data_IF_031326242233
#
_entry.id   IF_031326242233
#
_cell.length_a   1.000
_cell.length_b   1.000
_cell.length_c   1.000
_cell.angle_alpha   90.00
_cell.angle_beta   90.00
_cell.angle_gamma   90.00
#
_symmetry.space_group_name_H-M   'P 1'
#
loop_
_entity.id
_entity.type
_entity.pdbx_description
1 polymer ?
#
# COMPACT_ATOMS: atom_id res chain seq x y z
N UNK A 1 -52.35 -18.58 -1.53
CA UNK A 1 -51.05 -18.90 -1.12
C UNK A 1 -50.17 -19.19 -1.96
N UNK A 2 -48.81 -18.58 -1.80
CA UNK A 2 -47.84 -18.63 -3.20
C UNK A 2 -46.90 -17.29 -3.39
N UNK A 3 -46.91 -16.55 -2.92
CA UNK A 3 -46.12 -15.32 -3.67
C UNK A 3 -44.93 -14.99 -2.58
N UNK A 4 -44.97 -14.86 -1.09
CA UNK A 4 -43.89 -14.59 -0.21
C UNK A 4 -42.86 -16.08 -0.13
N UNK A 5 -43.36 -17.10 -0.26
CA UNK A 5 -42.13 -18.30 0.12
C UNK A 5 -41.45 -18.18 -1.02
N UNK A 6 -41.23 -17.38 -2.20
CA UNK A 6 -40.48 -17.98 -3.39
C UNK A 6 -39.42 -16.88 -3.20
N UNK A 7 -39.33 -15.87 -3.01
CA UNK A 7 -38.21 -14.76 -2.02
C UNK A 7 -37.03 -15.19 -1.34
N UNK A 8 -37.46 -16.22 -0.39
CA UNK A 8 -36.16 -16.25 0.49
C UNK A 8 -35.14 -17.22 -0.15
N UNK A 9 -35.73 -18.51 -1.37
CA UNK A 9 -34.85 -18.96 -1.87
C UNK A 9 -34.65 -18.35 -3.03
N UNK A 10 -34.07 -17.47 -3.26
CA UNK A 10 -33.58 -16.93 -4.37
C UNK A 10 -32.12 -15.87 -3.79
N UNK A 11 -31.18 -16.23 -4.92
CA UNK A 11 -29.53 -15.89 -4.42
C UNK A 11 -30.10 -14.99 -5.27
N UNK A 12 -28.92 -13.23 -4.71
CA UNK A 12 -28.78 -12.16 -5.30
C UNK A 12 -27.24 -12.08 -5.00
N UNK A 13 -26.70 -11.66 -5.98
CA UNK A 13 -25.32 -10.83 -5.95
C UNK A 13 -25.19 -9.07 -5.79
N UNK A 14 -24.61 -8.80 -5.42
CA UNK A 14 -24.04 -7.00 -4.80
C UNK A 14 -23.03 -6.68 -5.87
N UNK A 15 -22.79 -5.48 -6.19
CA UNK A 15 -22.47 -5.02 -6.80
C UNK A 15 -22.16 -3.19 -6.65
N UNK A 16 -20.70 -2.57 -6.22
CA UNK A 16 -20.98 -1.41 -5.53
C UNK A 16 -19.40 -0.65 -5.80
N UNK A 17 -20.04 0.64 -6.63
CA UNK A 17 -18.70 1.39 -6.75
C UNK A 17 -18.51 2.19 -5.66
N UNK A 18 -17.38 2.99 -5.41
CA UNK A 18 -17.23 3.45 -4.19
C UNK A 18 -16.67 4.69 -4.76
N UNK A 19 -17.25 6.18 -3.73
CA UNK A 19 -16.63 7.23 -3.88
C UNK A 19 -17.19 7.66 -2.47
N UNK A 20 -16.54 9.20 -2.48
CA UNK A 20 -15.76 9.86 -0.74
C UNK A 20 -17.39 10.08 -0.18
N UNK A 21 -18.59 10.65 -0.72
CA UNK A 21 -19.48 10.80 0.03
C UNK A 21 -20.72 10.38 -0.59
N UNK A 22 -20.69 8.77 -1.26
CA UNK A 22 -21.84 8.14 -2.25
C UNK A 22 -21.05 7.01 -3.00
N UNK A 23 -21.59 5.87 -2.35
CA UNK A 23 -21.77 4.38 -2.80
C UNK A 23 -22.29 4.25 -3.86
N UNK A 24 -22.47 4.00 -4.96
CA UNK A 24 -23.73 3.53 -6.01
C UNK A 24 -23.76 1.61 -6.00
N UNK A 25 -24.61 1.65 -6.20
CA UNK A 25 -24.93 -0.27 -5.81
C UNK A 25 -25.73 -0.41 -6.86
N UNK A 26 -25.31 -2.12 -7.21
CA UNK A 26 -26.54 -2.24 -7.85
C UNK A 26 -26.97 -4.42 -7.42
N UNK A 27 -27.84 -4.78 -8.44
CA UNK A 27 -27.84 -6.07 -7.46
C UNK A 27 -28.47 -6.91 -8.48
N UNK A 28 -27.83 -7.83 -8.91
CA UNK A 28 -27.76 -8.70 -10.06
C UNK A 28 -28.57 -10.02 -9.53
N UNK A 29 -29.36 -11.28 -10.62
CA UNK A 29 -30.28 -11.86 -9.82
C UNK A 29 -29.38 -13.29 -10.48
N UNK A 30 -29.76 -14.65 -10.12
CA UNK A 30 -29.04 -15.85 -10.76
C UNK A 30 -28.77 -15.79 -12.11
N UNK A 31 -29.62 -14.90 -12.92
CA UNK A 31 -29.57 -15.19 -14.16
C UNK A 31 -28.23 -13.77 -14.69
N UNK A 32 -27.46 -13.61 -13.80
CA UNK A 32 -26.65 -12.23 -13.70
C UNK A 32 -27.46 -11.02 -14.40
N UNK A 33 -28.88 -10.74 -14.15
CA UNK A 33 -29.48 -9.80 -14.71
C UNK A 33 -29.72 -8.86 -13.99
N UNK A 34 -29.25 -7.31 -14.14
CA UNK A 34 -29.56 -6.21 -13.25
C UNK A 34 -30.90 -6.14 -12.89
N UNK A 35 -31.16 -5.88 -11.40
CA UNK A 35 -32.69 -6.26 -10.94
C UNK A 35 -32.93 -4.64 -10.71
N UNK A 36 -32.03 -3.71 -10.32
CA UNK A 36 -31.88 -2.70 -9.02
C UNK A 36 -30.69 -1.72 -9.08
N UNK A 37 -30.37 -0.76 -8.96
CA UNK A 37 -29.37 0.50 -8.72
C UNK A 37 -29.79 1.02 -7.93
N UNK A 38 -29.12 1.72 -6.97
CA UNK A 38 -29.35 2.80 -6.19
C UNK A 38 -28.07 3.73 -5.19
N UNK A 39 -28.60 4.98 -4.54
CA UNK A 39 -27.30 5.18 -4.03
C UNK A 39 -26.94 5.37 -2.57
N UNK A 40 -26.03 5.05 -2.19
CA UNK A 40 -26.03 5.33 -0.68
C UNK A 40 -24.74 6.53 -0.10
N UNK A 41 -25.07 6.93 1.16
CA UNK A 41 -24.48 7.87 1.88
C UNK A 41 -23.05 6.57 2.19
N UNK A 42 -21.89 7.33 2.24
CA UNK A 42 -20.64 6.39 2.87
C UNK A 42 -20.75 6.67 5.02
N UNK A 43 -21.60 6.19 5.63
CA UNK A 43 -21.62 6.04 6.66
C UNK A 43 -22.27 4.55 7.04
N UNK A 44 -21.61 4.56 8.36
CA UNK A 44 -22.59 3.30 8.80
C UNK A 44 -24.04 2.86 8.48
N UNK A 45 -24.77 3.88 8.97
CA UNK A 45 -26.30 3.62 8.65
C UNK A 45 -26.52 3.43 7.05
N UNK A 46 -25.69 4.51 6.06
CA UNK A 46 -25.83 3.98 4.76
C UNK A 46 -25.27 2.64 4.21
N UNK A 47 -24.25 1.93 4.96
CA UNK A 47 -24.14 0.87 4.98
C UNK A 47 -24.93 -0.36 5.31
N UNK A 48 -25.56 0.00 6.58
CA UNK A 48 -26.87 -0.85 6.74
C UNK A 48 -27.97 -0.78 5.64
N UNK A 49 -28.12 0.31 5.21
CA UNK A 49 -29.22 0.71 4.43
C UNK A 49 -29.10 -0.19 2.82
N UNK A 50 -28.22 0.32 2.65
CA UNK A 50 -27.58 -0.47 1.45
C UNK A 50 -27.62 -2.47 1.68
N UNK A 51 -27.32 -2.94 2.64
CA UNK A 51 -27.42 -4.43 2.82
C UNK A 51 -28.64 -4.55 3.11
N UNK A 52 -29.43 -4.15 3.53
CA UNK A 52 -31.33 -4.46 3.87
C UNK A 52 -31.85 -3.89 2.33
N UNK A 53 -31.40 -3.27 1.83
CA UNK A 53 -32.00 -3.00 0.39
C UNK A 53 -31.83 -4.50 -0.47
N UNK A 54 -30.27 -4.36 -1.04
CA UNK A 54 -29.86 -5.77 -1.56
C UNK A 54 -30.80 -7.04 -0.90
N UNK A 55 -30.76 -7.27 0.01
CA UNK A 55 -31.69 -8.26 1.10
C UNK A 55 -33.30 -8.37 0.49
N UNK A 56 -33.59 -6.98 0.08
CA UNK A 56 -34.69 -6.96 -0.14
C UNK A 56 -35.06 -7.64 -1.74
N UNK A 57 -34.55 -8.36 -2.22
CA UNK A 57 -34.29 -8.78 -3.69
C UNK A 57 -34.24 -10.16 -3.26
N UNK A 58 -33.21 -10.66 -2.39
CA UNK A 58 -33.21 -12.02 -1.98
C UNK A 58 -32.28 -12.21 -1.15
N UNK A 59 -31.75 -13.69 -0.54
CA UNK A 59 -30.63 -13.66 0.07
C UNK A 59 -29.15 -13.35 -0.64
N UNK A 60 -28.33 -12.29 -0.22
CA UNK A 60 -27.04 -11.52 -1.07
C UNK A 60 -26.30 -13.09 -0.50
N UNK A 61 -25.57 -13.50 -1.37
CA UNK A 61 -24.16 -14.60 -1.50
C UNK A 61 -23.29 -13.97 -1.59
N UNK A 62 -23.19 -12.91 -2.52
CA UNK A 62 -21.78 -12.14 -2.02
C UNK A 62 -21.80 -10.55 -2.82
N UNK A 63 -20.77 -9.72 -2.73
CA UNK A 63 -20.67 -8.33 -3.16
C UNK A 63 -19.14 -8.10 -3.66
N UNK A 64 -19.59 -7.69 -5.13
CA UNK A 64 -18.60 -6.51 -5.44
C UNK A 64 -17.93 -5.68 -5.16
N UNK A 65 -17.11 -5.16 -4.89
CA UNK A 65 -16.63 -3.52 -4.18
C UNK A 65 -15.71 -3.31 -5.29
N UNK A 66 -15.40 -2.37 -5.96
CA UNK A 66 -14.92 -1.35 -6.58
C UNK A 66 -13.67 -0.67 -5.38
N UNK A 67 -12.39 -0.95 -5.42
CA UNK A 67 -11.48 0.09 -4.74
C UNK A 67 -11.71 -0.29 -3.36
N UNK A 68 -12.04 -1.60 -2.74
CA UNK A 68 -12.01 -1.80 -1.37
C UNK A 68 -11.17 -1.50 -0.28
N UNK A 69 -9.48 -1.19 -0.62
CA UNK A 69 -9.17 -0.26 -0.14
C UNK A 69 -8.64 0.85 0.46
N UNK A 70 -9.86 2.23 -0.12
CA UNK A 70 -9.71 3.25 0.44
C UNK A 70 -11.02 3.56 0.46
N UNK A 71 -12.35 3.84 -0.22
CA UNK A 71 -13.81 4.38 -0.21
C UNK A 71 -14.38 3.65 0.23
N UNK A 72 -13.97 2.28 0.14
CA UNK A 72 -14.82 0.98 0.25
C UNK A 72 -14.48 0.23 1.48
N UNK A 73 -13.20 0.85 2.30
CA UNK A 73 -13.03 0.20 2.71
C UNK A 73 -14.04 0.29 4.41
N UNK A 74 -14.99 0.95 4.49
CA UNK A 74 -15.97 0.95 5.60
C UNK A 74 -17.17 0.18 4.87
N UNK A 75 -17.15 0.02 3.70
CA UNK A 75 -18.52 -0.86 3.45
C UNK A 75 -17.59 -2.13 3.25
N UNK A 76 -16.76 -2.70 3.64
CA UNK A 76 -15.77 -4.13 3.12
C UNK A 76 -15.72 -4.35 4.69
N UNK A 77 -15.51 -3.62 5.67
CA UNK A 77 -15.57 -4.05 7.14
C UNK A 77 -16.96 -4.38 7.79
N UNK A 78 -18.35 -3.56 7.59
CA UNK A 78 -19.11 -3.67 7.39
C UNK A 78 -19.74 -4.98 6.83
N UNK A 79 -19.83 -5.06 5.53
CA UNK A 79 -19.99 -6.65 5.05
C UNK A 79 -19.55 -7.91 5.21
N UNK A 80 -18.18 -7.47 6.02
CA UNK A 80 -17.77 -8.74 6.48
C UNK A 80 -17.93 -9.44 8.01
N UNK A 81 -18.38 -8.28 8.81
CA UNK A 81 -19.17 -8.34 9.75
C UNK A 81 -20.63 -8.48 9.99
N UNK A 82 -20.87 -8.45 8.66
CA UNK A 82 -22.94 -9.58 8.96
C UNK A 82 -22.13 -10.70 7.91
N UNK A 83 -21.32 -11.24 8.03
CA UNK A 83 -21.24 -12.44 7.41
C UNK A 83 -21.28 -12.40 5.72
N UNK A 84 -21.26 -11.32 4.84
CA UNK A 84 -21.29 -11.61 3.73
C UNK A 84 -20.15 -11.64 3.09
N UNK A 85 -19.99 -12.57 2.14
CA UNK A 85 -18.48 -12.37 0.80
C UNK A 85 -18.31 -11.25 0.57
N UNK A 86 -17.20 -10.45 -0.05
CA UNK A 86 -17.06 -9.69 -0.64
C UNK A 86 -15.80 -9.85 -1.20
N UNK A 87 -15.29 -9.69 -2.50
CA UNK A 87 -15.03 -9.70 -3.77
C UNK A 87 -14.59 -8.11 -3.95
N UNK A 88 -12.97 -8.32 -4.04
CA UNK A 88 -12.55 -6.89 -4.83
C UNK A 88 -12.26 -6.91 -5.93
N UNK A 89 -13.37 -6.31 -7.08
CA UNK A 89 -13.23 -5.92 -8.12
C UNK A 89 -12.27 -5.60 -8.70
N UNK A 90 -11.19 -6.01 -9.65
CA UNK A 90 -10.08 -4.93 -10.39
C UNK A 90 -10.89 -4.51 -11.46
N UNK A 91 -10.27 -3.12 -11.74
CA UNK A 91 -10.31 -2.42 -12.46
C UNK A 91 -11.29 -2.49 -14.14
N UNK A 92 -12.01 -2.18 -14.96
CA UNK A 92 -12.89 -2.69 -15.79
C UNK A 92 -11.52 -2.48 -17.06
N UNK A 93 -12.01 -3.52 -18.34
CA UNK A 93 -11.15 -3.55 -19.16
C UNK A 93 -11.01 -1.79 -19.89
N UNK A 94 -9.81 -1.33 -20.50
CA UNK A 94 -9.64 0.19 -20.80
C UNK A 94 -10.51 0.05 -21.95
N UNK A 95 -10.14 -0.72 -23.06
CA UNK A 95 -10.99 -1.01 -24.36
C UNK A 95 -12.99 -0.60 -24.25
N UNK A 96 -12.82 -1.68 -22.94
CA UNK A 96 -14.53 -1.52 -23.06
C UNK A 96 -14.79 0.05 -22.02
N UNK A 97 -14.10 1.01 -21.18
CA UNK A 97 -14.70 1.76 -20.67
C UNK A 97 -14.25 2.98 -21.65
N UNK A 98 -13.72 3.02 -22.94
CA UNK A 98 -13.56 3.85 -23.50
C UNK A 98 -15.01 3.91 -24.67
N UNK A 99 -15.29 3.08 -25.16
CA UNK A 99 -16.52 2.36 -25.74
C UNK A 99 -17.58 3.30 -24.80
N UNK A 100 -17.86 2.97 -23.75
CA UNK A 100 -19.05 3.20 -22.87
C UNK A 100 -19.12 4.43 -22.18
N UNK A 101 -18.19 4.85 -22.29
CA UNK A 101 -17.93 6.12 -21.22
C UNK A 101 -18.16 5.91 -19.55
N UNK A 102 -18.11 6.90 -19.21
CA UNK A 102 -17.78 6.66 -17.29
C UNK A 102 -19.39 7.25 -17.35
N UNK A 103 -19.83 6.04 -15.96
CA UNK A 103 -21.27 6.19 -15.30
C UNK A 103 -21.06 5.21 -14.45
N UNK A 104 -21.27 5.78 -12.87
CA UNK A 104 -21.30 5.01 -11.63
C UNK A 104 -22.14 4.19 -11.87
N UNK A 105 -22.82 4.37 -11.85
CA UNK A 105 -24.02 3.46 -12.29
C UNK A 105 -24.40 1.64 -12.48
N UNK A 106 -23.63 2.23 -14.08
CA UNK A 106 -22.49 1.22 -14.86
C UNK A 106 -21.47 0.33 -14.51
N UNK A 107 -20.55 1.56 -13.55
CA UNK A 107 -19.31 0.92 -12.84
C UNK A 107 -20.14 -0.10 -11.62
N UNK A 108 -21.02 0.04 -10.83
CA UNK A 108 -22.05 -0.85 -9.96
C UNK A 108 -22.09 -1.89 -10.32
N UNK A 109 -23.24 -1.99 -11.68
CA UNK A 109 -23.28 -3.02 -12.53
C UNK A 109 -22.08 -4.13 -13.08
N UNK A 110 -21.20 -3.53 -13.32
CA UNK A 110 -20.03 -4.12 -13.66
C UNK A 110 -19.68 -4.49 -12.77
N UNK A 111 -19.33 -4.03 -11.35
CA UNK A 111 -18.95 -4.85 -10.65
C UNK A 111 -19.62 -6.21 -9.74
N UNK A 112 -21.06 -6.22 -10.08
CA UNK A 112 -21.88 -7.19 -9.77
C UNK A 112 -21.79 -8.37 -10.71
N UNK A 113 -21.41 -8.03 -12.00
CA UNK A 113 -21.48 -9.13 -12.78
C UNK A 113 -19.96 -9.67 -12.84
N UNK A 114 -18.86 -9.23 -12.58
CA UNK A 114 -17.92 -9.56 -12.33
C UNK A 114 -17.75 -10.44 -11.12
N UNK A 115 -18.06 -10.25 -9.74
CA UNK A 115 -18.48 -10.80 -8.36
C UNK A 115 -19.07 -12.12 -9.05
N UNK A 116 -20.36 -11.74 -9.32
CA UNK A 116 -21.45 -13.12 -10.06
C UNK A 116 -20.48 -14.35 -10.91
N UNK A 117 -19.71 -13.52 -11.71
CA UNK A 117 -19.25 -14.66 -12.62
C UNK A 117 -17.62 -14.92 -11.95
N UNK A 118 -17.09 -14.22 -10.82
CA UNK A 118 -15.97 -14.02 -10.56
C UNK A 118 -14.73 -14.25 -11.25
N UNK A 119 -15.09 -13.14 -12.23
CA UNK A 119 -14.22 -12.58 -13.29
C UNK A 119 -13.28 -11.59 -12.80
N UNK A 120 -12.27 -11.44 -13.23
CA UNK A 120 -11.25 -10.30 -12.63
C UNK A 120 -11.70 -9.68 -11.12
N UNK A 121 -12.43 -10.60 -9.97
CA UNK A 121 -11.81 -10.20 -8.70
C UNK A 121 -10.92 -11.13 -7.84
N UNK A 122 -10.70 -10.63 -6.65
CA UNK A 122 -9.40 -10.96 -5.80
C UNK A 122 -10.35 -10.71 -4.47
N UNK A 123 -9.71 -11.83 -3.85
CA UNK A 123 -10.06 -11.43 -1.97
C UNK A 123 -9.66 -10.21 -1.46
N UNK A 124 -10.17 -9.04 -0.96
CA UNK A 124 -9.67 -8.15 -0.67
C UNK A 124 -8.56 -8.80 0.62
N UNK A 125 -8.06 -7.44 1.14
CA UNK A 125 -7.30 -7.87 2.58
C UNK A 125 -8.12 -7.08 3.72
N UNK A 126 -8.43 -8.25 4.63
CA UNK A 126 -9.27 -7.71 6.03
C UNK A 126 -9.13 -6.41 6.33
N UNK A 127 -7.74 -5.68 6.25
CA UNK A 127 -7.40 -4.47 7.23
C UNK A 127 -7.34 -4.11 8.34
N UNK A 128 -7.96 -5.19 8.73
CA UNK A 128 -8.63 -5.19 10.57
C UNK A 128 -7.67 -5.25 11.38
N UNK A 129 -5.91 -5.70 11.33
CA UNK A 129 -5.21 -6.56 11.81
C UNK A 129 -4.00 -5.54 12.34
N UNK A 130 -2.79 -6.03 12.69
CA UNK A 130 -1.47 -5.60 12.93
C UNK A 130 -0.79 -4.96 11.76
N UNK A 131 -1.03 -5.39 10.45
CA UNK A 131 -0.76 -4.57 9.41
C UNK A 131 -1.22 -3.65 8.61
N UNK A 132 -2.77 -3.20 8.96
CA UNK A 132 -3.11 -2.10 8.74
C UNK A 132 -2.51 -0.87 9.88
N UNK A 133 -2.77 -1.09 11.09
CA UNK A 133 -1.79 -0.26 12.02
C UNK A 133 -0.45 0.02 11.18
N UNK A 134 -0.14 -0.93 10.82
CA UNK A 134 1.55 -0.73 10.29
C UNK A 134 1.48 0.17 8.69
N UNK A 135 0.18 0.12 7.79
CA UNK A 135 0.25 0.69 6.69
C UNK A 135 -0.01 2.26 7.21
N UNK A 136 -0.44 2.28 8.31
CA UNK A 136 -1.31 3.82 8.87
C UNK A 136 0.03 4.72 9.11
N UNK A 137 0.42 3.89 10.20
CA UNK A 137 1.72 4.81 10.77
C UNK A 137 2.83 4.37 9.89
N UNK A 138 3.47 3.78 8.73
CA UNK A 138 4.52 4.00 7.97
C UNK A 138 3.35 5.02 6.78
N UNK A 139 2.65 5.43 6.86
CA UNK A 139 2.23 6.53 5.98
C UNK A 139 2.19 7.90 6.45
N UNK A 140 2.23 8.03 8.18
CA UNK A 140 2.04 8.81 8.70
C UNK A 140 3.77 9.31 8.54
N UNK A 141 4.51 8.18 8.68
CA UNK A 141 6.19 8.13 8.78
C UNK A 141 6.58 8.77 7.28
N UNK A 142 5.77 8.30 6.36
CA UNK A 142 6.32 9.06 4.93
C UNK A 142 6.46 10.33 4.50
N UNK A 143 5.23 10.89 5.18
CA UNK A 143 4.54 12.16 5.35
C UNK A 143 5.44 12.90 6.10
N UNK A 144 5.73 12.71 7.18
CA UNK A 144 6.77 13.31 8.41
C UNK A 144 8.34 13.55 7.77
N UNK A 145 8.36 12.58 6.74
CA UNK A 145 9.76 12.04 6.14
C UNK A 145 9.68 13.31 5.16
N UNK A 146 9.30 13.27 3.84
CA UNK A 146 8.70 14.46 2.66
C UNK A 146 8.50 15.48 3.37
N UNK A 147 8.02 16.40 4.86
CA UNK A 147 8.46 18.03 5.09
C UNK A 147 9.41 18.13 5.49
N UNK A 148 9.78 16.82 6.29
CA UNK A 148 11.43 17.24 7.09
C UNK A 148 12.62 17.27 5.61
N UNK A 149 12.20 16.70 4.99
CA UNK A 149 13.24 16.91 3.55
C UNK A 149 12.78 18.22 3.08
N UNK A 150 11.56 18.75 2.88
CA UNK A 150 11.15 20.21 2.55
C UNK A 150 11.74 21.40 3.35
N UNK A 151 11.81 21.03 4.72
CA UNK A 151 12.44 21.92 5.43
C UNK A 151 13.79 22.35 6.01
N UNK A 152 14.57 21.04 4.94
CA UNK A 152 16.13 20.92 5.71
C UNK A 152 16.11 21.89 3.60
N UNK A 153 15.73 21.39 3.26
CA UNK A 153 15.97 22.14 1.49
C UNK A 153 15.82 23.61 1.71
N UNK A 154 14.35 23.86 2.19
CA UNK A 154 14.17 25.05 2.48
C UNK A 154 15.25 25.86 3.49
N UNK A 155 15.56 25.47 4.18
CA UNK A 155 16.76 25.99 5.28
C UNK A 155 18.31 26.46 4.16
N UNK A 156 18.72 24.97 3.59
CA UNK A 156 19.56 25.65 2.92
C UNK A 156 19.52 26.35 1.75
N UNK A 157 18.80 26.62 0.70
CA UNK A 157 18.35 27.16 -0.39
C UNK A 157 18.04 28.85 0.74
N UNK A 158 17.27 29.18 1.86
CA UNK A 158 17.81 30.23 2.73
C UNK A 158 19.12 30.71 2.97
N UNK A 159 19.90 29.83 3.37
CA UNK A 159 21.57 30.22 3.72
C UNK A 159 22.29 30.37 2.15
N UNK A 160 22.35 30.08 1.23
CA UNK A 160 22.46 31.02 0.06
C UNK A 160 22.23 31.79 -0.39
N UNK A 161 21.25 32.56 0.05
CA UNK A 161 20.58 33.71 -0.38
C UNK A 161 20.44 34.40 0.66
N UNK A 162 20.71 34.39 2.01
CA UNK A 162 21.11 34.87 3.14
C UNK A 162 22.40 36.28 2.88
N UNK A 163 22.34 37.21 3.76
CA UNK A 163 23.50 38.15 4.18
C UNK A 163 24.63 38.10 4.26
N UNK A 164 26.12 37.99 3.98
CA UNK A 164 27.15 37.34 3.93
C UNK A 164 27.70 36.63 5.52
N UNK A 165 27.47 37.50 6.46
CA UNK A 165 27.97 37.47 7.44
C UNK A 165 26.94 36.39 8.29
N UNK A 166 26.04 36.65 8.01
CA UNK A 166 24.76 34.97 8.40
C UNK A 166 25.44 33.66 7.80
N UNK A 167 25.47 34.20 6.25
CA UNK A 167 25.81 33.11 5.55
C UNK A 167 27.08 32.22 5.97
N UNK A 168 28.03 33.33 6.68
CA UNK A 168 29.36 32.93 6.91
C UNK A 168 29.68 31.69 8.03
N UNK A 169 28.98 32.47 9.40
CA UNK A 169 28.58 31.49 10.38
C UNK A 169 28.18 29.86 9.89
N UNK A 170 26.67 29.74 8.74
CA UNK A 170 26.36 28.74 8.70
C UNK A 170 26.92 27.68 7.77
N UNK A 171 27.47 28.20 6.92
CA UNK A 171 28.05 27.66 5.35
C UNK A 171 28.67 26.03 6.03
N UNK A 172 29.87 26.62 7.17
CA UNK A 172 30.38 25.40 7.42
C UNK A 172 29.63 24.53 8.75
N UNK A 173 28.51 24.22 8.94
CA UNK A 173 28.06 23.44 9.69
C UNK A 173 27.72 22.11 9.31
N UNK A 174 27.67 21.23 10.30
CA UNK A 174 27.19 19.96 9.70
C UNK A 174 25.37 20.02 9.81
N UNK A 175 24.78 19.11 9.14
CA UNK A 175 23.11 19.00 9.24
C UNK A 175 22.74 19.40 10.56
N UNK A 176 23.28 18.46 11.51
CA UNK A 176 22.76 18.68 12.86
C UNK A 176 22.89 19.52 13.68
N UNK A 177 24.42 19.94 13.27
CA UNK A 177 24.48 21.01 14.08
C UNK A 177 24.01 22.42 13.54
N UNK A 178 24.05 22.56 12.42
CA UNK A 178 22.87 23.86 11.34
C UNK A 178 21.52 23.77 12.30
N UNK A 179 20.93 22.63 12.22
CA UNK A 179 19.57 22.68 12.66
C UNK A 179 19.18 22.94 14.12
N UNK A 180 20.19 22.06 15.17
CA UNK A 180 20.14 22.57 16.48
C UNK A 180 20.51 24.19 16.77
N UNK A 181 21.24 24.73 15.87
CA UNK A 181 22.03 26.13 16.27
C UNK A 181 20.52 27.40 15.96
N UNK A 182 19.72 26.69 14.73
CA UNK A 182 19.50 27.54 14.47
C UNK A 182 17.87 27.66 14.64
N UNK A 183 17.70 26.32 15.22
CA UNK A 183 16.66 25.60 16.60
C UNK A 183 16.42 26.81 17.89
N UNK A 184 17.54 26.61 18.30
CA UNK A 184 17.94 27.79 19.42
C UNK A 184 18.13 29.52 19.70
N UNK A 185 17.89 29.39 18.34
CA UNK A 185 18.30 31.17 18.21
C UNK A 185 17.21 31.92 18.99
N UNK A 186 17.69 33.00 19.23
CA UNK A 186 16.30 34.04 19.71
C UNK A 186 16.11 35.10 18.70
N UNK A 187 15.71 35.35 17.60
CA UNK A 187 15.60 36.42 16.77
C UNK A 187 14.31 37.23 17.40
N UNK A 188 14.48 39.00 17.33
CA UNK A 188 13.38 39.95 17.51
C UNK A 188 12.50 39.66 16.91
N UNK A 189 11.09 38.97 17.37
CA UNK A 189 9.96 38.98 16.44
C UNK A 189 9.32 40.24 15.92
N UNK A 190 9.58 41.52 16.49
CA UNK A 190 9.13 42.65 16.10
C UNK A 190 9.61 43.09 14.84
N UNK A 191 11.21 42.97 14.84
CA UNK A 191 11.75 43.33 13.76
C UNK A 191 11.88 42.90 12.54
N UNK A 192 10.72 42.10 12.05
CA UNK A 192 10.31 41.53 10.86
C UNK A 192 10.76 41.94 9.78
N UNK A 193 10.85 43.47 9.49
CA UNK A 193 10.75 44.23 8.34
C UNK A 193 12.61 44.09 8.09
N UNK A 194 13.36 44.11 9.01
CA UNK A 194 14.97 43.67 8.66
C UNK A 194 15.10 42.82 8.37
N UNK A 195 15.62 42.55 7.09
CA UNK A 195 16.05 41.56 6.06
C UNK A 195 17.10 40.58 6.83
N UNK A 196 17.87 40.67 8.16
CA UNK A 196 18.91 39.91 8.77
C UNK A 196 17.60 39.47 9.62
N UNK A 197 16.99 39.84 9.90
CA UNK A 197 15.92 39.44 11.35
C UNK A 197 15.30 38.43 10.76
N UNK A 198 14.24 39.18 9.65
CA UNK A 198 13.33 38.19 8.49
C UNK A 198 14.09 36.81 8.40
N UNK A 199 15.24 36.55 7.73
CA UNK A 199 16.71 35.71 7.70
C UNK A 199 16.18 34.81 8.68
N UNK A 200 16.53 35.48 9.87
CA UNK A 200 16.70 34.58 11.20
C UNK A 200 15.29 33.87 11.47
N UNK A 201 14.65 34.52 11.82
CA UNK A 201 13.38 34.23 12.40
C UNK A 201 12.66 33.06 11.13
N UNK A 202 12.88 32.79 9.86
CA UNK A 202 12.21 32.19 8.97
C UNK A 202 12.97 30.68 9.47
N UNK A 203 14.64 30.87 9.18
CA UNK A 203 15.71 30.08 9.77
C UNK A 203 15.38 29.27 10.75
N UNK A 204 14.86 30.08 11.89
CA UNK A 204 14.69 29.69 13.04
C UNK A 204 13.19 28.49 13.07
N UNK A 205 12.37 28.87 12.50
CA UNK A 205 11.10 28.14 12.06
C UNK A 205 11.25 27.17 11.59
N UNK A 206 12.07 27.10 10.36
CA UNK A 206 11.98 25.96 9.63
C UNK A 206 13.19 25.15 10.04
N UNK A 207 14.18 25.62 10.82
CA UNK A 207 14.69 24.36 11.68
C UNK A 207 13.97 23.67 13.19
N UNK A 208 12.80 24.34 13.85
CA UNK A 208 12.06 23.78 14.88
C UNK A 208 11.29 22.74 14.03
N UNK A 209 10.75 23.23 12.94
CA UNK A 209 9.65 22.20 11.91
C UNK A 209 10.97 21.28 11.92
N UNK A 210 11.89 21.18 11.70
CA UNK A 210 12.87 19.79 11.26
C UNK A 210 12.88 18.80 12.21
N UNK A 211 13.67 19.73 13.51
CA UNK A 211 13.87 18.68 14.70
C UNK A 211 12.44 18.42 15.59
N UNK A 212 11.19 19.18 14.99
CA UNK A 212 9.68 18.04 15.63
C UNK A 212 9.73 17.05 14.61
N UNK A 213 9.55 17.22 13.38
CA UNK A 213 9.43 16.12 12.39
C UNK A 213 10.43 14.96 12.84
N UNK A 214 11.79 15.40 13.07
CA UNK A 214 13.04 14.27 13.19
C UNK A 214 12.34 13.41 14.38
N UNK A 215 11.94 14.25 15.84
CA UNK A 215 11.60 13.18 16.52
C UNK A 215 10.73 12.47 15.89
N UNK A 216 9.21 13.15 15.83
CA UNK A 216 8.17 12.16 15.12
C UNK A 216 8.72 11.05 14.49
N UNK A 217 9.35 11.20 13.15
CA UNK A 217 9.82 10.00 12.57
C UNK A 217 10.64 8.90 13.23
N UNK A 218 11.62 8.95 14.10
CA UNK A 218 12.04 8.45 15.12
C UNK A 218 11.05 8.07 16.45
N UNK A 219 10.01 8.39 16.71
CA UNK A 219 9.13 7.52 17.72
C UNK A 219 8.01 6.79 16.52
N UNK A 220 7.54 7.17 15.18
CA UNK A 220 7.48 6.54 14.46
C UNK A 220 7.94 4.78 13.85
N UNK A 221 9.69 4.95 14.02
CA UNK A 221 10.23 4.14 14.18
C UNK A 221 10.48 3.20 14.74
N UNK A 222 10.40 3.09 15.66
CA UNK A 222 10.27 2.63 17.23
C UNK A 222 8.82 1.97 17.25
N UNK A 223 7.71 2.11 17.05
CA UNK A 223 6.51 1.66 16.59
C UNK A 223 6.28 0.44 15.93
N UNK A 224 6.88 0.94 14.26
CA UNK A 224 6.77 0.22 13.35
C UNK A 224 7.69 -0.86 13.57
N UNK A 225 8.90 -0.60 14.07
CA UNK A 225 9.58 -2.07 14.32
C UNK A 225 8.87 -2.41 15.42
N UNK A 226 8.73 -2.39 16.43
CA UNK A 226 8.20 -3.42 17.42
C UNK A 226 6.39 -4.04 16.44
N UNK A 227 6.11 -3.55 15.87
CA UNK A 227 4.83 -4.25 14.75
C UNK A 227 5.38 -5.66 14.38
N UNK A 228 6.43 -5.21 13.81
CA UNK A 228 7.68 -6.04 12.69
C UNK A 228 7.81 -7.09 13.05
N UNK A 229 8.33 -7.19 14.85
CA UNK A 229 9.23 -7.89 15.44
C UNK A 229 7.96 -8.79 16.12
N UNK A 230 6.71 -8.62 16.60
CA UNK A 230 5.50 -9.17 16.65
C UNK A 230 4.51 -10.05 15.16
N UNK A 231 5.07 -9.22 14.12
CA UNK A 231 4.50 -10.43 12.85
C UNK A 231 5.45 -11.24 12.18
N UNK A 232 6.93 -10.54 12.34
CA UNK A 232 7.55 -11.52 11.51
C UNK A 232 8.93 -11.48 12.21
N UNK A 233 9.80 -11.55 13.38
CA UNK A 233 10.71 -11.79 13.34
C UNK A 233 11.85 -12.52 12.78
N UNK A 234 11.23 -13.37 12.10
CA UNK A 234 12.69 -14.31 11.37
C UNK A 234 13.00 -13.34 9.78
N UNK A 235 11.80 -12.08 9.89
CA UNK A 235 12.16 -11.30 8.38
C UNK A 235 13.22 -10.29 8.76
N UNK A 236 13.75 -9.89 9.94
CA UNK A 236 14.30 -8.96 10.28
C UNK A 236 15.80 -9.83 10.53
N UNK A 237 15.80 -11.21 11.03
CA UNK A 237 17.09 -11.83 11.12
C UNK A 237 17.62 -11.66 9.83
N UNK A 238 16.77 -12.06 8.31
CA UNK A 238 17.44 -12.37 7.06
C UNK A 238 18.16 -11.01 6.84
N UNK A 239 19.25 -11.36 6.13
CA UNK A 239 20.22 -10.38 5.73
C UNK A 239 20.07 -9.16 4.75
N UNK A 240 20.38 -7.93 4.80
CA UNK A 240 19.62 -6.60 5.05
C UNK A 240 18.54 -6.35 4.41
N UNK A 241 17.76 -7.32 5.53
CA UNK A 241 16.10 -6.82 5.53
C UNK A 241 16.51 -6.05 6.56
N UNK A 242 15.71 -4.71 6.68
CA UNK A 242 15.33 -3.52 8.03
C UNK A 242 14.21 -3.52 7.75
N UNK A 243 13.62 -2.77 8.76
CA UNK A 243 11.84 -2.97 9.42
C UNK A 243 11.19 -2.51 8.51
N UNK A 244 12.01 -1.39 7.96
CA UNK A 244 11.00 -0.35 6.63
C UNK A 244 10.83 -0.99 5.52
N UNK A 245 12.01 -1.97 5.04
CA UNK A 245 11.61 -2.76 3.83
C UNK A 245 10.78 -3.91 4.43
N UNK A 246 10.71 -4.37 5.31
CA UNK A 246 9.89 -5.86 5.99
C UNK A 246 9.01 -5.21 6.34
N UNK A 247 8.27 -4.13 6.86
CA UNK A 247 6.94 -3.23 6.84
C UNK A 247 6.56 -3.02 5.60
N UNK A 248 6.97 -2.86 4.60
CA UNK A 248 6.72 -2.97 3.21
C UNK A 248 6.12 -3.46 2.93
N UNK A 249 6.84 -4.74 3.20
CA UNK A 249 6.47 -6.68 2.46
C UNK A 249 5.74 -6.95 3.12
N UNK A 250 5.00 -6.85 4.48
CA UNK A 250 4.12 -7.27 5.21
C UNK A 250 2.98 -6.46 4.80
N UNK A 251 2.50 -5.26 4.57
CA UNK A 251 1.66 -4.13 4.08
C UNK A 251 1.44 -4.65 2.68
N UNK A 252 2.02 -5.27 1.68
CA UNK A 252 1.95 -5.89 0.48
C UNK A 252 1.05 -7.10 0.68
N UNK A 253 1.18 -7.62 1.48
CA UNK A 253 1.28 -8.77 1.70
C UNK A 253 -0.34 -9.29 1.84
N UNK A 254 -0.29 -8.13 3.64
CA UNK A 254 -1.72 -7.97 4.15
C UNK A 254 -1.90 -9.03 5.26
N UNK A 255 -2.58 -8.53 6.09
CA UNK A 255 -3.52 -9.12 7.31
C UNK A 255 -3.79 -10.58 7.05
N UNK A 256 -4.25 -10.60 5.59
CA UNK A 256 -4.98 -12.10 5.39
C UNK A 256 -3.87 -12.71 4.39
N UNK A 257 -2.62 -13.56 4.63
CA UNK A 257 -1.62 -14.31 3.88
C UNK A 257 -2.09 -15.10 2.47
N UNK A 258 -3.12 -15.52 3.34
CA UNK A 258 -3.59 -17.09 2.20
C UNK A 258 -4.44 -16.83 1.11
N UNK A 259 -4.75 -15.65 0.83
CA UNK A 259 -5.23 -14.86 -0.33
C UNK A 259 -4.02 -15.57 -1.70
N UNK A 260 -2.60 -15.19 -0.87
CA UNK A 260 -1.71 -15.63 -2.07
C UNK A 260 -1.71 -16.90 -2.37
N UNK A 261 -1.94 -17.55 -3.48
CA UNK A 261 -1.57 -19.02 -3.32
C UNK A 261 -0.49 -19.54 -4.06
N UNK A 262 0.45 -18.89 -4.13
CA UNK A 262 1.65 -19.11 -4.79
C UNK A 262 2.83 -18.46 -4.41
N UNK A 263 3.65 -18.44 -4.61
CA UNK A 263 5.28 -17.44 -4.73
C UNK A 263 5.37 -16.97 -6.00
N UNK A 264 4.82 -17.44 -7.05
CA UNK A 264 4.40 -16.59 -8.29
C UNK A 264 3.33 -15.18 -8.05
N UNK A 265 2.79 -15.60 -7.59
CA UNK A 265 1.31 -14.57 -6.83
C UNK A 265 1.87 -13.47 -6.41
N UNK A 266 2.72 -13.68 -5.15
CA UNK A 266 3.90 -12.99 -5.01
C UNK A 266 4.62 -11.95 -5.40
N UNK A 267 5.20 -12.74 -5.97
CA UNK A 267 6.41 -12.17 -7.08
C UNK A 267 5.89 -11.33 -7.96
N UNK A 268 4.36 -11.12 -8.33
CA UNK A 268 4.03 -10.72 -9.64
C UNK A 268 3.28 -9.38 -8.91
N UNK A 269 2.78 -10.00 -7.77
CA UNK A 269 2.39 -8.47 -6.48
C UNK A 269 3.50 -7.54 -6.53
N UNK A 270 4.94 -7.96 -6.11
CA UNK A 270 6.25 -7.00 -5.92
C UNK A 270 6.49 -6.95 -7.33
N UNK A 271 6.07 -6.86 -8.04
CA UNK A 271 6.50 -6.34 -9.72
C UNK A 271 7.77 -7.41 -10.05
N UNK A 272 8.25 -8.47 -9.43
CA UNK A 272 9.45 -9.02 -9.71
C UNK A 272 9.10 -9.97 -10.24
N UNK A 273 8.19 -10.69 -10.78
CA UNK A 273 7.78 -11.25 -11.91
C UNK A 273 8.25 -11.22 -13.39
N UNK A 274 9.23 -12.23 -13.71
CA UNK A 274 9.14 -11.79 -15.43
C UNK A 274 7.99 -12.01 -16.53
N UNK A 275 8.32 -10.95 -17.21
CA UNK A 275 6.86 -11.23 -18.36
C UNK A 275 7.65 -11.56 -19.62
N UNK A 276 7.01 -12.64 -20.35
CA UNK A 276 7.58 -12.95 -21.87
C UNK A 276 7.28 -11.84 -22.33
N UNK A 277 8.17 -11.58 -22.87
CA UNK A 277 8.81 -10.85 -24.23
C UNK A 277 9.55 -11.08 -25.46
N UNK A 278 8.79 -12.31 -25.52
CA UNK A 278 9.54 -12.91 -26.80
C UNK A 278 8.41 -13.11 -27.94
N UNK A 279 9.29 -12.77 -29.52
CA UNK A 279 8.68 -13.14 -30.86
C UNK A 279 9.45 -13.94 -31.21
N UNK A 280 9.37 -15.43 -31.51
CA UNK A 280 9.74 -16.25 -32.53
C UNK A 280 10.89 -17.08 -31.85
N UNK A 281 12.56 -15.92 -31.82
CA UNK A 281 13.28 -16.92 -32.10
C UNK A 281 14.45 -16.84 -30.52
N UNK A 282 13.91 -15.47 -29.94
CA UNK A 282 14.15 -14.87 -28.67
C UNK A 282 13.56 -15.10 -27.77
N UNK A 283 14.66 -15.63 -26.77
CA UNK A 283 13.52 -15.88 -24.96
C UNK A 283 14.24 -14.22 -24.53
N UNK A 284 13.20 -13.36 -24.35
CA UNK A 284 13.32 -12.65 -23.59
C UNK A 284 12.12 -12.02 -22.37
N UNK A 285 12.56 -11.30 -21.35
CA UNK A 285 11.50 -10.93 -20.03
C UNK A 285 11.90 -9.44 -20.24
N UNK A 286 10.36 -9.14 -20.16
CA UNK A 286 10.58 -7.85 -19.79
C UNK A 286 9.83 -7.12 -18.27
N UNK A 287 10.37 -5.83 -18.09
CA UNK A 287 9.63 -5.77 -16.58
C UNK A 287 8.55 -5.53 -16.33
N UNK A 288 8.10 -6.36 -15.14
CA UNK A 288 6.83 -5.91 -14.58
C UNK A 288 6.64 -4.84 -13.88
N UNK A 289 5.49 -3.89 -14.70
CA UNK A 289 5.16 -2.60 -14.49
C UNK A 289 3.78 -2.68 -13.61
N UNK A 290 3.00 -4.14 -13.60
CA UNK A 290 2.11 -3.77 -12.95
C UNK A 290 1.42 -4.25 -11.07
N UNK A 291 3.29 -4.26 -10.68
CA UNK A 291 2.59 -4.79 -9.16
C UNK A 291 2.84 -3.39 -8.19
N UNK A 292 3.25 -3.90 -6.92
CA UNK A 292 3.39 -2.85 -5.73
C UNK A 292 4.75 -2.23 -6.08
N UNK A 293 4.79 -0.95 -6.22
CA UNK A 293 6.30 -0.40 -6.15
C UNK A 293 6.98 -0.16 -5.27
N UNK A 294 6.22 0.06 -4.32
CA UNK A 294 7.02 -0.05 -3.02
C UNK A 294 7.95 -0.65 -2.31
N UNK A 295 6.90 -1.92 -2.60
CA UNK A 295 7.64 -3.87 -2.47
C UNK A 295 8.46 -4.00 -3.58
N UNK A 296 8.52 -3.28 -4.87
CA UNK A 296 9.40 -3.63 -5.55
C UNK A 296 10.68 -2.99 -5.15
N UNK A 297 10.36 -1.73 -4.50
CA UNK A 297 11.81 -1.08 -3.83
C UNK A 297 12.50 -1.62 -2.40
N UNK A 298 11.69 -1.79 -1.86
CA UNK A 298 12.31 -3.16 -0.48
C UNK A 298 12.82 -3.87 -1.06
N UNK A 299 12.35 -4.88 -1.57
CA UNK A 299 13.53 -5.96 -2.61
C UNK A 299 14.46 -5.56 -3.29
N UNK A 300 14.46 -4.48 -3.93
CA UNK A 300 15.91 -3.83 -4.11
C UNK A 300 17.00 -3.10 -2.96
N UNK A 301 16.41 -2.66 -2.35
CA UNK A 301 17.16 -2.02 -1.16
C UNK A 301 17.97 -3.57 -0.64
N UNK A 302 17.05 -4.52 -0.29
CA UNK A 302 17.55 -5.59 -0.04
C UNK A 302 18.55 -6.44 -0.24
N UNK A 303 18.18 -6.65 -1.99
CA UNK A 303 19.24 -6.85 -3.19
C UNK A 303 20.58 -5.83 -3.10
N UNK A 304 19.90 -4.79 -2.80
CA UNK A 304 21.79 -4.13 -2.84
C UNK A 304 22.26 -3.90 -1.80
N UNK A 305 21.96 -4.39 -0.26
CA UNK A 305 22.05 -4.86 0.76
C UNK A 305 23.14 -6.04 1.07
N UNK A 306 22.69 -6.88 0.24
CA UNK A 306 22.92 -8.25 0.17
C UNK A 306 23.62 -8.16 -0.31
N UNK A 307 24.28 -7.30 -1.69
CA UNK A 307 25.15 -7.48 -2.72
C UNK A 307 26.33 -6.89 -2.10
N UNK A 308 26.61 -6.11 -0.83
CA UNK A 308 27.24 -5.51 -0.34
C UNK A 308 27.99 -6.97 0.99
N UNK A 309 27.53 -7.04 1.45
CA UNK A 309 27.72 -8.10 2.53
C UNK A 309 27.21 -9.84 2.62
N UNK A 310 26.80 -10.27 1.67
CA UNK A 310 26.51 -11.18 1.33
C UNK A 310 27.32 -11.96 0.34
N UNK A 311 28.36 -12.81 0.80
CA UNK A 311 29.05 -13.61 -0.51
C UNK A 311 28.29 -14.30 -1.33
N UNK A 312 27.37 -14.93 -0.81
CA UNK A 312 26.12 -15.62 -2.08
C UNK A 312 25.53 -15.09 -3.01
N UNK A 313 25.19 -13.69 -2.73
CA UNK A 313 24.40 -12.64 -3.58
C UNK A 313 25.59 -12.46 -4.53
N UNK A 314 26.67 -12.22 -4.09
CA UNK A 314 27.79 -11.52 -4.95
C UNK A 314 27.96 -12.79 -6.01
N UNK A 315 28.29 -13.99 -5.56
CA UNK A 315 28.80 -15.11 -6.80
C UNK A 315 27.70 -15.56 -7.59
N UNK A 316 26.20 -15.66 -6.63
CA UNK A 316 25.24 -15.17 -7.79
C UNK A 316 24.98 -14.52 -8.97
N UNK A 317 25.49 -13.28 -8.56
CA UNK A 317 25.41 -12.44 -9.86
C UNK A 317 26.39 -12.40 -10.82
N UNK A 318 27.77 -12.70 -10.38
CA UNK A 318 28.93 -13.06 -10.85
C UNK A 318 28.59 -14.20 -12.09
N UNK A 319 27.58 -15.50 -11.87
CA UNK A 319 26.91 -16.52 -12.05
C UNK A 319 26.39 -16.20 -13.79
N UNK A 320 25.38 -15.33 -13.38
CA UNK A 320 24.22 -14.42 -14.12
C UNK A 320 25.01 -14.00 -14.91
N UNK A 321 25.96 -13.05 -14.17
CA UNK A 321 27.04 -12.16 -15.12
C UNK A 321 27.59 -12.71 -16.83
N UNK A 322 27.70 -14.28 -16.11
CA UNK A 322 29.08 -14.86 -16.75
C UNK A 322 27.76 -15.89 -17.70
N UNK A 323 26.18 -16.31 -17.49
CA UNK A 323 25.81 -16.42 -18.43
C UNK A 323 25.31 -15.70 -19.96
N UNK A 324 26.09 -14.43 -19.08
CA UNK A 324 25.56 -13.21 -20.53
C UNK A 324 24.53 -12.20 -19.72
N UNK A 325 23.77 -12.16 -19.07
CA UNK A 325 23.38 -10.64 -18.59
C UNK A 325 23.97 -9.98 -17.75
N UNK A 326 23.17 -8.42 -18.44
CA UNK A 326 23.59 -7.55 -17.73
C UNK A 326 23.11 -7.55 -16.17
N UNK A 327 24.21 -6.78 -15.60
CA UNK A 327 23.70 -6.45 -13.90
C UNK A 327 22.76 -6.08 -13.34
N UNK A 328 21.98 -5.56 -14.37
CA UNK A 328 20.40 -5.18 -13.93
C UNK A 328 19.53 -6.29 -14.35
N UNK A 329 19.56 -7.33 -15.30
CA UNK A 329 19.23 -8.61 -15.23
C UNK A 329 19.55 -9.35 -14.37
N UNK A 330 20.28 -9.18 -13.54
CA UNK A 330 21.09 -10.31 -12.77
C UNK A 330 20.66 -9.79 -11.38
N UNK A 331 20.64 -8.18 -11.28
CA UNK A 331 19.71 -7.88 -10.13
C UNK A 331 18.24 -8.15 -9.92
N UNK A 332 17.37 -8.06 -11.01
CA UNK A 332 16.25 -8.93 -11.22
C UNK A 332 15.69 -10.24 -10.56
N UNK A 333 17.07 -11.23 -11.00
CA UNK A 333 16.37 -12.06 -10.68
C UNK A 333 17.45 -12.68 -9.33
N UNK A 334 17.94 -11.80 -9.02
CA UNK A 334 18.21 -11.73 -7.56
C UNK A 334 17.09 -11.37 -6.39
N UNK A 335 15.91 -10.56 -7.08
CA UNK A 335 14.86 -10.06 -6.43
C UNK A 335 13.85 -10.78 -6.53
N UNK A 336 13.67 -11.42 -7.77
CA UNK A 336 12.75 -12.53 -7.92
C UNK A 336 13.47 -13.59 -6.91
N UNK A 337 14.57 -14.43 -6.83
CA UNK A 337 14.62 -14.70 -5.45
C UNK A 337 14.66 -14.68 -3.93
N UNK A 338 14.86 -13.50 -4.13
CA UNK A 338 14.74 -12.62 -2.30
C UNK A 338 13.32 -12.77 -2.10
N UNK A 339 12.66 -12.39 -3.17
CA UNK A 339 10.77 -12.67 -2.92
C UNK A 339 10.62 -14.00 -2.56
N UNK A 340 11.28 -15.18 -3.53
CA UNK A 340 10.95 -16.62 -2.96
C UNK A 340 10.98 -16.90 -1.40
N UNK A 341 12.29 -16.10 -0.95
CA UNK A 341 12.61 -16.66 0.35
C UNK A 341 11.96 -16.00 1.43
N UNK A 342 11.65 -14.73 1.25
CA UNK A 342 10.52 -13.81 2.13
C UNK A 342 8.87 -14.61 1.88
N UNK A 343 8.60 -14.81 0.90
CA UNK A 343 7.45 -15.78 0.78
C UNK A 343 7.12 -16.69 1.81
N UNK A 344 8.19 -17.58 1.83
CA UNK A 344 8.70 -18.98 2.17
C UNK A 344 8.43 -18.97 3.68
N UNK A 345 9.46 -17.67 4.01
CA UNK A 345 9.47 -17.14 5.75
C UNK A 345 7.86 -16.89 6.08
N UNK A 346 7.45 -16.15 5.55
CA UNK A 346 6.34 -15.27 5.73
C UNK A 346 4.93 -16.66 5.84
N UNK A 347 4.74 -17.62 4.61
CA UNK A 347 3.98 -18.80 4.88
C UNK A 347 4.14 -19.60 6.00
N UNK A 348 5.46 -19.57 6.47
CA UNK A 348 5.85 -20.68 7.29
C UNK A 348 5.10 -20.28 8.72
N UNK A 349 5.82 -18.80 9.08
CA UNK A 349 5.38 -18.13 9.95
C UNK A 349 3.62 -18.48 10.31
N UNK A 350 3.06 -17.95 9.48
CA UNK A 350 1.30 -17.76 9.30
C UNK A 350 1.06 -19.51 9.62
N UNK A 351 1.79 -20.41 9.23
CA UNK A 351 0.88 -21.40 9.49
C UNK A 351 1.40 -21.84 10.93
N UNK A 352 2.14 -21.68 11.58
CA UNK A 352 2.60 -21.71 13.15
C UNK A 352 1.76 -21.18 13.73
N UNK A 353 1.31 -19.63 13.78
CA UNK A 353 0.22 -18.84 14.41
C UNK A 353 -1.50 -19.93 14.27
N UNK A 354 -1.59 -20.25 12.73
CA UNK A 354 -2.53 -20.85 13.16
C UNK A 354 -2.97 -22.11 13.88
N UNK A 355 -1.40 -22.87 13.69
CA UNK A 355 -1.70 -23.97 14.73
C UNK A 355 -1.70 -23.38 16.21
N UNK A 356 -1.45 -22.81 16.40
CA UNK A 356 -1.15 -22.25 17.95
C UNK A 356 -2.83 -22.03 18.18
N UNK A 357 -3.13 -21.16 17.53
CA UNK A 357 -4.95 -20.45 17.74
C UNK A 357 -6.01 -21.63 17.73
N UNK A 358 -5.58 -22.90 16.87
CA UNK A 358 -6.60 -24.28 16.70
C UNK A 358 -6.39 -25.10 18.39
N UNK A 359 -5.73 -24.62 18.85
CA UNK A 359 -4.98 -25.88 19.80
C UNK A 359 -5.45 -24.95 21.32
N UNK A 360 -5.91 -23.79 21.57
CA UNK A 360 -6.27 -22.98 22.22
C UNK A 360 -7.70 -22.72 22.52
#
# INVERSE_FOLDING_TARGET
MNQTNRKDDQYVVGGVDTHKDIHVAAVVNELNQVVSSESFPTTRHGYKKMLTWMSSFGKVSRVGIECSGTYGLGLLRYMQSSGIDVLEVTAPDKSDRRKRGKDDTLDAENAAHAAFSRHRTVTPKTRDGMVESLRILKSCRRSAVAARTVALQMIRTSIVSAPEELRDTLRHMTRMNLVRTLASTRPDLTNYKDITTAYRITLKSLARRYVELHDEIADLDKMIATIVESLAPELIEQNAVGYESAAQLLITLGDNPERLRSESSFAALCGVSPIPASSGKTSRHRLNRGGDRAANSALHIIAVGRLRTEERSQEYIKKRTADGLSKMEAIRCLKRYIAREIYYLLKNRNTIINSIQITT
#
